data_IF_966584535866
#
_entry.id   IF_966584535866
#
_cell.length_a   1.000
_cell.length_b   1.000
_cell.length_c   1.000
_cell.angle_alpha   90.00
_cell.angle_beta   90.00
_cell.angle_gamma   90.00
#
_symmetry.space_group_name_H-M   'P 1'
#
loop_
_entity.id
_entity.type
_entity.pdbx_description
1 polymer ?
#
# COMPACT_ATOMS: atom_id res chain seq x y z
N UNK A 1 39.23 -22.55 11.31
CA UNK A 1 37.95 -22.66 11.53
C UNK A 1 37.50 -21.88 12.72
N UNK A 2 36.85 -20.75 12.78
CA UNK A 2 36.50 -20.12 13.92
C UNK A 2 34.92 -19.70 13.63
N UNK A 3 34.24 -20.10 14.37
CA UNK A 3 32.57 -19.82 13.74
C UNK A 3 32.38 -18.54 14.41
N UNK A 4 31.86 -17.81 13.95
CA UNK A 4 31.61 -16.45 14.81
C UNK A 4 29.54 -16.85 14.92
N UNK A 5 29.49 -16.82 15.69
CA UNK A 5 27.86 -16.50 16.00
C UNK A 5 27.71 -15.35 16.68
N UNK A 6 26.41 -14.90 15.22
CA UNK A 6 25.85 -14.10 16.05
C UNK A 6 24.44 -14.03 16.87
N UNK A 7 24.29 -13.28 17.86
CA UNK A 7 22.96 -13.51 18.35
C UNK A 7 22.46 -12.21 18.21
N UNK A 8 21.02 -12.50 17.53
CA UNK A 8 19.58 -11.52 17.15
C UNK A 8 18.72 -11.87 17.88
N UNK A 9 18.58 -10.90 18.67
CA UNK A 9 17.72 -10.65 19.48
C UNK A 9 16.02 -10.93 18.98
N UNK A 10 15.25 -11.95 19.13
CA UNK A 10 14.21 -12.27 19.01
C UNK A 10 13.07 -11.32 19.76
N UNK A 11 12.31 -11.08 18.33
CA UNK A 11 10.63 -11.22 18.26
C UNK A 11 10.14 -10.87 16.92
N UNK A 12 9.42 -11.72 16.40
CA UNK A 12 8.17 -11.77 15.60
C UNK A 12 8.23 -13.10 15.23
N UNK A 13 7.29 -13.55 15.84
CA UNK A 13 6.27 -14.47 15.35
C UNK A 13 5.73 -14.46 13.92
N UNK A 14 6.09 -15.89 13.37
CA UNK A 14 5.67 -15.92 11.63
C UNK A 14 5.04 -17.46 11.94
N UNK A 15 3.71 -17.13 12.26
CA UNK A 15 2.32 -17.86 11.55
C UNK A 15 2.08 -18.27 10.56
N UNK A 16 2.83 -19.68 9.89
CA UNK A 16 2.50 -20.42 8.79
C UNK A 16 1.11 -21.16 8.73
N UNK A 17 0.12 -20.73 8.32
CA UNK A 17 -0.76 -21.48 8.32
C UNK A 17 -0.60 -22.73 7.18
N UNK A 18 -1.22 -23.55 7.25
CA UNK A 18 -1.68 -24.01 5.84
C UNK A 18 -2.65 -24.60 5.60
N UNK A 19 -3.30 -24.06 4.94
CA UNK A 19 -4.37 -24.08 4.24
C UNK A 19 -4.87 -25.95 3.92
N UNK A 20 -5.31 -26.84 5.02
CA UNK A 20 -6.23 -28.10 3.91
C UNK A 20 -7.27 -27.94 3.74
N UNK A 21 -8.11 -27.69 2.50
CA UNK A 21 -9.29 -27.37 1.90
C UNK A 21 -10.45 -28.44 2.63
N UNK A 22 -11.57 -27.62 2.73
CA UNK A 22 -13.50 -28.37 2.73
C UNK A 22 -14.04 -26.86 2.27
N UNK A 23 -14.90 -27.75 0.72
CA UNK A 23 -15.41 -26.85 0.00
C UNK A 23 -16.76 -27.42 0.91
N UNK A 24 -17.76 -26.31 0.98
CA UNK A 24 -19.02 -26.51 0.82
C UNK A 24 -19.58 -24.93 0.60
N UNK A 25 -19.92 -24.37 -0.99
CA UNK A 25 -20.93 -23.92 -1.36
C UNK A 25 -22.38 -23.53 -0.42
N UNK A 26 -22.12 -21.81 -0.47
CA UNK A 26 -23.12 -21.13 -0.35
C UNK A 26 -23.05 -20.19 -1.67
N UNK A 27 -23.65 -20.37 -2.98
CA UNK A 27 -23.40 -19.16 -4.18
C UNK A 27 -24.42 -18.06 -3.99
N UNK A 28 -23.83 -17.44 -3.07
CA UNK A 28 -24.52 -15.70 -3.20
C UNK A 28 -24.27 -15.07 -4.05
N UNK A 29 -24.68 -15.11 -5.08
CA UNK A 29 -24.40 -14.09 -6.65
C UNK A 29 -24.32 -12.84 -5.88
N UNK A 30 -23.29 -12.91 -5.76
CA UNK A 30 -23.18 -11.03 -5.87
C UNK A 30 -23.12 -11.16 -7.49
N UNK A 31 -24.53 -10.11 -7.04
CA UNK A 31 -23.99 -8.93 -8.63
C UNK A 31 -22.80 -8.68 -9.14
N UNK A 32 -22.33 -9.34 -9.88
CA UNK A 32 -21.15 -8.60 -10.45
C UNK A 32 -21.34 -7.58 -11.60
N UNK A 33 -20.88 -6.34 -10.79
CA UNK A 33 -20.56 -5.20 -11.57
C UNK A 33 -20.02 -5.49 -12.44
N UNK A 34 -20.98 -5.30 -13.52
CA UNK A 34 -20.60 -5.59 -15.24
C UNK A 34 -19.14 -4.58 -15.29
N UNK A 35 -17.62 -4.59 -15.14
CA UNK A 35 -16.17 -4.16 -15.37
C UNK A 35 -16.62 -2.78 -16.47
N UNK A 36 -16.58 -1.96 -16.80
CA UNK A 36 -17.19 -1.05 -17.74
C UNK A 36 -15.51 -1.30 -18.42
N UNK A 37 -16.05 -1.09 -19.94
CA UNK A 37 -14.70 -1.27 -20.65
C UNK A 37 -13.22 -0.38 -20.30
N UNK A 38 -12.73 -0.78 -20.33
CA UNK A 38 -11.17 0.29 -20.44
C UNK A 38 -11.20 1.53 -21.43
N UNK A 39 -11.76 2.63 -21.25
CA UNK A 39 -11.43 3.59 -21.77
C UNK A 39 -9.77 4.29 -21.81
N UNK A 40 -9.57 4.37 -23.51
CA UNK A 40 -8.65 4.74 -23.70
C UNK A 40 -8.74 6.54 -24.50
N UNK A 41 -8.02 7.82 -24.15
CA UNK A 41 -8.31 9.10 -24.88
C UNK A 41 -7.22 9.68 -24.83
N UNK A 42 -6.96 10.31 -25.20
CA UNK A 42 -5.95 11.64 -25.57
C UNK A 42 -6.21 13.01 -25.00
N UNK A 43 -5.34 13.38 -23.93
CA UNK A 43 -5.55 14.27 -23.06
C UNK A 43 -4.40 15.23 -23.13
N UNK A 44 -4.86 16.50 -23.34
CA UNK A 44 -4.05 17.66 -23.83
C UNK A 44 -2.43 17.58 -22.27
N UNK A 45 -1.85 17.57 -21.98
CA UNK A 45 -0.82 18.33 -21.51
C UNK A 45 0.03 19.27 -22.33
N UNK A 46 -0.25 20.62 -21.75
CA UNK A 46 0.73 21.92 -22.05
C UNK A 46 0.83 21.37 -23.67
N UNK A 47 -0.22 21.57 -24.40
CA UNK A 47 -0.55 21.87 -25.97
C UNK A 47 -0.10 20.28 -26.64
N UNK A 48 0.23 18.99 -25.89
CA UNK A 48 0.36 18.33 -26.54
C UNK A 48 -0.52 16.73 -25.60
N UNK A 49 -0.72 16.15 -27.03
CA UNK A 49 -1.39 14.64 -26.82
C UNK A 49 -1.13 13.53 -26.23
N UNK A 50 -1.55 13.14 -24.82
CA UNK A 50 -1.05 12.14 -24.33
C UNK A 50 -2.06 10.92 -23.57
N UNK A 51 -1.69 9.75 -24.08
CA UNK A 51 -2.33 8.84 -23.77
C UNK A 51 -2.44 8.43 -22.88
N UNK A 52 -3.70 8.01 -22.16
CA UNK A 52 -4.20 7.74 -21.21
C UNK A 52 -5.66 6.59 -21.37
N UNK A 53 -5.28 5.77 -20.28
CA UNK A 53 -6.05 4.33 -20.21
C UNK A 53 -6.86 4.25 -18.48
N UNK A 54 -7.85 4.08 -18.98
CA UNK A 54 -8.72 4.31 -17.61
C UNK A 54 -9.65 3.34 -17.15
N UNK A 55 -10.06 2.57 -16.25
CA UNK A 55 -10.94 1.77 -15.85
C UNK A 55 -11.47 1.36 -14.57
N UNK A 56 -12.48 0.68 -14.18
CA UNK A 56 -12.94 0.78 -12.71
C UNK A 56 -13.69 1.88 -12.04
N UNK A 57 -14.09 1.99 -10.93
CA UNK A 57 -14.66 2.78 -10.16
C UNK A 57 -13.85 2.88 -8.66
N UNK A 58 -13.88 4.33 -8.03
CA UNK A 58 -13.58 4.50 -6.58
C UNK A 58 -12.29 5.08 -6.55
N UNK A 59 -11.78 5.15 -5.08
CA UNK A 59 -11.33 5.54 -5.03
C UNK A 59 -9.78 5.00 -3.65
N UNK A 60 -8.69 4.76 -3.17
CA UNK A 60 -7.81 6.08 -4.40
C UNK A 60 -7.60 5.73 -5.68
N UNK A 61 -7.12 6.38 -6.57
CA UNK A 61 -7.13 5.62 -7.94
C UNK A 61 -5.54 5.22 -7.80
N UNK A 62 -5.22 4.17 -8.68
CA UNK A 62 -4.35 3.48 -8.89
C UNK A 62 -3.48 4.16 -10.23
N UNK A 63 -2.45 4.57 -10.19
CA UNK A 63 -1.68 4.87 -11.06
C UNK A 63 -0.06 4.04 -11.63
N UNK A 64 -0.56 3.62 -12.93
CA UNK A 64 0.57 2.91 -13.03
C UNK A 64 1.37 3.17 -14.14
N UNK A 65 3.14 3.39 -13.54
CA UNK A 65 3.90 3.86 -13.94
C UNK A 65 4.76 3.04 -14.44
N UNK A 66 5.40 2.81 -15.62
CA UNK A 66 6.56 1.95 -16.20
C UNK A 66 7.80 2.59 -16.28
N UNK A 67 8.92 1.48 -16.38
CA UNK A 67 10.22 1.54 -16.75
C UNK A 67 10.23 2.14 -17.60
N UNK A 68 12.07 2.37 -17.79
CA UNK A 68 12.71 3.18 -19.73
C UNK A 68 12.21 2.50 -20.54
N UNK A 69 12.13 2.81 -21.68
CA UNK A 69 12.00 1.95 -22.95
C UNK A 69 10.43 1.31 -23.04
N UNK A 70 10.01 1.25 -22.08
CA UNK A 70 8.09 0.41 -21.75
C UNK A 70 7.44 1.49 -22.43
N UNK A 71 6.22 1.13 -21.89
CA UNK A 71 4.89 1.31 -22.28
C UNK A 71 3.55 0.96 -21.33
N UNK A 72 2.71 1.99 -21.72
CA UNK A 72 0.95 1.03 -20.55
C UNK A 72 1.02 -0.31 -21.08
N UNK A 73 1.55 -1.35 -21.94
CA UNK A 73 1.00 -2.09 -21.94
C UNK A 73 1.92 -3.61 -21.33
N UNK A 74 2.84 -2.85 -20.61
CA UNK A 74 3.75 -3.91 -19.76
C UNK A 74 2.81 -4.18 -18.30
N UNK A 75 1.49 -3.17 -18.35
CA UNK A 75 0.92 -3.52 -16.98
C UNK A 75 -0.47 -4.38 -17.74
N UNK A 76 -0.42 -5.22 -18.90
CA UNK A 76 -1.86 -5.77 -19.13
C UNK A 76 -2.42 -6.44 -18.40
N UNK A 77 -1.47 -7.40 -17.38
CA UNK A 77 -1.99 -8.81 -16.97
C UNK A 77 -2.43 -8.39 -15.66
N UNK A 78 -2.00 -6.37 -15.28
CA UNK A 78 -2.47 -6.19 -13.84
C UNK A 78 -3.74 -5.66 -13.83
N UNK A 79 -3.92 -4.44 -14.92
CA UNK A 79 -4.71 -3.64 -15.51
C UNK A 79 -6.27 -4.06 -14.83
N UNK A 80 -6.48 -4.68 -15.77
CA UNK A 80 -7.61 -5.49 -15.68
C UNK A 80 -8.07 -6.10 -14.23
N UNK A 81 -7.00 -6.31 -13.39
CA UNK A 81 -7.08 -7.33 -12.19
C UNK A 81 -7.56 -6.17 -11.18
N UNK A 82 -6.78 -5.38 -11.40
CA UNK A 82 -6.74 -3.52 -10.44
C UNK A 82 -8.55 -3.02 -10.14
N UNK A 83 -8.41 -2.92 -11.60
CA UNK A 83 -9.97 -2.17 -12.12
C UNK A 83 -10.82 -2.82 -11.25
N UNK A 84 -11.33 -4.32 -11.11
CA UNK A 84 -11.97 -5.09 -10.22
C UNK A 84 -12.16 -4.32 -8.94
N UNK A 85 -11.39 -3.91 -8.12
CA UNK A 85 -11.40 -3.64 -6.59
C UNK A 85 -11.33 -1.43 -6.40
N UNK A 86 -10.43 -0.89 -7.56
CA UNK A 86 -10.57 0.49 -7.38
C UNK A 86 -10.13 0.94 -8.78
N UNK A 87 -10.27 2.25 -9.26
CA UNK A 87 -9.52 2.97 -9.97
C UNK A 87 -8.85 2.97 -10.68
N UNK A 88 -8.47 2.45 -11.65
CA UNK A 88 -7.02 2.66 -12.20
C UNK A 88 -6.75 3.19 -13.53
N UNK A 89 -4.98 3.92 -13.82
CA UNK A 89 -4.98 4.54 -14.54
C UNK A 89 -3.45 3.79 -15.41
N UNK A 90 -3.12 3.84 -16.37
CA UNK A 90 -1.98 3.59 -17.26
C UNK A 90 -1.97 4.65 -18.40
N UNK A 91 -0.65 4.95 -18.86
CA UNK A 91 -0.71 5.92 -19.78
C UNK A 91 0.52 5.80 -20.22
N UNK A 92 0.71 6.55 -21.67
CA UNK A 92 2.12 6.51 -22.42
C UNK A 92 3.08 7.91 -22.17
N UNK A 93 4.08 8.01 -21.81
CA UNK A 93 4.77 9.00 -21.08
C UNK A 93 5.18 9.54 -22.76
N UNK A 94 5.14 10.40 -22.39
CA UNK A 94 5.88 11.98 -23.57
C UNK A 94 6.80 10.91 -24.79
N UNK A 95 6.62 10.72 -25.71
CA UNK A 95 7.53 10.12 -26.61
C UNK A 95 7.37 8.89 -26.43
N UNK A 96 6.29 8.19 -26.25
CA UNK A 96 6.01 6.56 -26.57
C UNK A 96 4.52 6.55 -26.08
N UNK A 97 4.20 4.95 -27.08
CA UNK A 97 3.03 4.87 -27.58
C UNK A 97 2.59 5.12 -28.31
N UNK A 98 1.21 5.66 -28.02
CA UNK A 98 0.49 7.07 -28.70
C UNK A 98 0.35 8.13 -28.30
N UNK A 99 1.65 8.97 -27.52
CA UNK A 99 1.56 10.35 -26.75
C UNK A 99 2.72 10.81 -27.66
N UNK A 100 2.45 12.01 -28.10
CA UNK A 100 3.45 12.87 -28.64
C UNK A 100 4.50 12.94 -28.09
N UNK A 101 5.68 13.60 -28.36
CA UNK A 101 7.56 13.92 -28.15
C UNK A 101 6.74 15.16 -26.87
N UNK A 102 7.28 14.69 -25.92
CA UNK A 102 7.77 16.20 -24.67
C UNK A 102 9.20 16.51 -25.03
N UNK A 103 9.13 17.84 -24.16
CA UNK A 103 9.89 18.90 -24.28
C UNK A 103 11.87 18.51 -23.52
N UNK A 104 13.03 18.53 -23.67
CA UNK A 104 13.72 18.24 -23.08
C UNK A 104 14.19 19.38 -22.10
N UNK A 105 14.99 18.78 -20.74
CA UNK A 105 15.02 17.60 -20.03
C UNK A 105 14.20 16.42 -19.52
N UNK A 106 14.36 15.62 -20.07
CA UNK A 106 13.44 14.52 -19.73
C UNK A 106 13.56 13.57 -17.91
N UNK A 107 13.79 14.64 -17.23
CA UNK A 107 14.10 14.79 -15.45
C UNK A 107 12.58 14.42 -15.23
N UNK A 108 12.77 13.14 -13.63
CA UNK A 108 11.90 12.61 -13.19
C UNK A 108 10.97 14.02 -12.47
N UNK A 109 11.20 15.28 -12.12
CA UNK A 109 10.37 16.24 -11.76
C UNK A 109 9.74 16.85 -12.82
N UNK A 110 10.18 16.84 -14.34
CA UNK A 110 9.48 17.21 -15.64
C UNK A 110 8.09 16.03 -15.08
N UNK A 111 8.63 14.77 -15.47
CA UNK A 111 7.93 13.43 -15.60
C UNK A 111 6.90 13.68 -14.93
N UNK A 112 7.01 13.61 -13.58
CA UNK A 112 5.97 13.86 -12.58
C UNK A 112 5.39 15.28 -12.53
N UNK A 113 5.25 16.65 -12.92
CA UNK A 113 4.47 17.64 -13.43
C UNK A 113 3.79 17.28 -14.74
N UNK A 114 4.22 16.36 -15.43
CA UNK A 114 3.58 16.03 -16.73
C UNK A 114 1.86 15.13 -16.25
N UNK A 115 2.35 13.95 -15.98
CA UNK A 115 1.74 13.43 -14.97
C UNK A 115 0.47 13.59 -14.13
N UNK A 116 0.90 14.78 -13.29
CA UNK A 116 -0.15 15.99 -12.26
C UNK A 116 -1.22 16.27 -13.72
N UNK A 117 -0.29 16.95 -14.34
CA UNK A 117 -1.18 18.15 -15.05
C UNK A 117 -2.14 17.01 -16.27
N UNK A 118 -1.52 15.76 -16.50
CA UNK A 118 -2.50 15.22 -17.59
C UNK A 118 -3.45 14.22 -16.26
N UNK A 119 -3.33 13.56 -15.30
CA UNK A 119 -4.37 13.35 -14.19
C UNK A 119 -5.34 14.70 -14.49
N UNK A 120 -5.14 15.58 -13.64
CA UNK A 120 -6.12 17.01 -13.56
C UNK A 120 -6.76 17.34 -14.97
N UNK A 121 -5.98 17.34 -15.95
CA UNK A 121 -7.24 17.49 -17.44
C UNK A 121 -7.97 16.25 -17.49
N UNK A 122 -7.64 14.96 -17.20
CA UNK A 122 -8.20 13.79 -17.61
C UNK A 122 -9.74 13.89 -16.46
N UNK A 123 -9.61 15.08 -15.83
CA UNK A 123 -10.95 14.74 -14.24
C UNK A 123 -10.61 13.55 -13.46
N UNK A 124 -9.42 13.21 -13.25
CA UNK A 124 -8.83 12.15 -12.20
C UNK A 124 -8.57 12.65 -10.90
N UNK A 125 -9.07 12.78 -10.01
CA UNK A 125 -8.83 13.63 -9.07
C UNK A 125 -8.32 12.93 -7.75
N UNK A 126 -7.18 12.82 -6.71
CA UNK A 126 -6.72 12.22 -5.79
C UNK A 126 -7.56 12.02 -4.64
N UNK A 127 -7.55 11.01 -4.07
CA UNK A 127 -5.88 10.49 -3.47
C UNK A 127 -5.36 9.14 -4.28
N UNK A 128 -4.34 9.15 -4.49
CA UNK A 128 -3.55 8.01 -5.65
C UNK A 128 -2.76 7.34 -5.07
N UNK A 129 -2.75 6.15 -5.24
CA UNK A 129 -1.45 5.23 -5.11
C UNK A 129 -0.77 4.88 -6.48
N UNK A 130 0.31 5.19 -6.09
CA UNK A 130 1.28 4.98 -7.18
C UNK A 130 2.10 3.73 -7.52
N UNK A 131 2.08 3.39 -8.71
CA UNK A 131 2.81 2.08 -8.87
C UNK A 131 3.90 2.21 -9.75
N UNK A 132 5.25 2.10 -9.46
CA UNK A 132 6.57 2.41 -9.99
C UNK A 132 7.46 1.63 -10.50
N UNK A 133 7.53 0.98 -11.61
CA UNK A 133 8.29 -0.47 -12.24
C UNK A 133 9.69 0.56 -12.56
N UNK A 134 11.07 -0.09 -12.00
CA UNK A 134 12.28 0.40 -12.93
C UNK A 134 12.26 1.80 -12.46
N UNK A 135 12.78 2.45 -13.97
CA UNK A 135 12.78 3.84 -13.46
C UNK A 135 11.73 4.76 -13.41
N UNK A 136 10.32 4.12 -13.53
CA UNK A 136 9.44 4.31 -12.99
C UNK A 136 8.89 4.58 -11.03
N UNK A 137 9.94 3.71 -10.78
CA UNK A 137 10.24 4.25 -8.96
C UNK A 137 10.27 5.65 -8.88
N UNK A 138 11.37 5.98 -9.68
CA UNK A 138 12.29 7.25 -9.41
C UNK A 138 11.26 8.14 -9.79
N UNK A 139 10.21 8.06 -10.80
CA UNK A 139 9.16 9.02 -11.15
C UNK A 139 8.26 9.17 -10.18
N UNK A 140 7.47 7.99 -9.65
CA UNK A 140 6.67 8.22 -8.63
C UNK A 140 7.08 8.58 -7.35
N UNK A 141 8.83 8.41 -7.37
CA UNK A 141 9.36 9.16 -5.89
C UNK A 141 9.01 10.80 -5.72
N UNK A 142 9.57 10.92 -7.41
CA UNK A 142 9.46 12.43 -7.35
C UNK A 142 8.10 13.09 -7.61
N UNK A 143 6.76 12.57 -8.36
CA UNK A 143 5.65 12.76 -7.91
C UNK A 143 4.90 13.06 -6.38
N UNK A 144 5.73 11.68 -5.70
CA UNK A 144 5.25 11.89 -3.78
C UNK A 144 6.17 12.84 -3.08
N UNK A 145 7.09 13.53 -3.76
CA UNK A 145 7.71 14.75 -2.92
C UNK A 145 6.85 15.82 -3.58
N UNK A 146 6.84 15.97 -4.87
CA UNK A 146 6.28 17.55 -5.08
C UNK A 146 4.56 17.08 -5.01
N UNK A 147 3.95 16.29 -4.66
CA UNK A 147 2.22 15.98 -4.26
C UNK A 147 1.90 15.92 -3.34
N UNK A 148 3.16 15.41 -2.31
CA UNK A 148 2.60 14.81 -1.16
C UNK A 148 1.43 14.75 -0.38
N UNK A 149 0.57 15.56 -0.52
CA UNK A 149 -0.82 15.55 -0.10
C UNK A 149 -1.50 15.00 -0.98
N UNK A 150 -1.10 14.46 -2.44
CA UNK A 150 -2.21 13.88 -3.00
C UNK A 150 -2.15 12.38 -3.08
N UNK A 151 -0.88 12.13 -2.49
CA UNK A 151 -0.53 10.38 -2.58
C UNK A 151 -0.98 9.74 -1.16
N UNK A 152 -1.54 8.80 -1.49
CA UNK A 152 -2.19 7.76 -0.65
C UNK A 152 -1.78 6.82 -0.36
N UNK A 153 -0.86 5.99 -1.04
CA UNK A 153 0.59 5.34 -0.58
C UNK A 153 1.51 5.16 -2.20
N UNK A 154 2.18 4.16 -2.08
CA UNK A 154 3.44 3.64 -2.90
C UNK A 154 3.85 2.18 -3.14
N UNK A 155 4.09 1.91 -4.13
CA UNK A 155 4.27 0.18 -5.12
C UNK A 155 5.43 0.37 -5.46
N UNK A 156 6.42 0.05 -4.63
CA UNK A 156 7.70 -0.26 -5.75
C UNK A 156 8.33 -1.59 -6.35
N UNK A 157 8.25 -1.40 -7.70
CA UNK A 157 8.22 -3.11 -8.04
C UNK A 157 9.53 -2.79 -8.92
N UNK A 158 10.62 -3.52 -8.33
CA UNK A 158 11.97 -4.01 -8.93
C UNK A 158 12.64 -2.32 -9.35
N UNK A 159 12.33 -1.44 -8.85
CA UNK A 159 12.73 0.49 -8.67
C UNK A 159 14.22 0.02 -8.48
N UNK A 160 14.55 1.16 -9.41
CA UNK A 160 15.82 1.75 -9.44
C UNK A 160 15.99 2.46 -7.92
N UNK A 161 17.12 2.22 -7.67
CA UNK A 161 18.08 2.88 -6.56
C UNK A 161 19.50 3.17 -7.03
N UNK A 162 19.54 5.12 -6.45
CA UNK A 162 20.68 4.92 -6.54
C UNK A 162 21.87 4.02 -5.96
N UNK A 163 22.02 3.64 -4.65
CA UNK A 163 22.86 2.92 -4.41
C UNK A 163 23.70 1.88 -5.30
N UNK A 164 23.07 1.42 -6.15
CA UNK A 164 23.61 0.31 -7.14
C UNK A 164 24.81 0.89 -7.81
N UNK A 165 25.55 2.13 -7.57
CA UNK A 165 27.05 2.77 -8.11
C UNK A 165 27.52 2.99 -7.22
N UNK A 166 27.34 2.75 -5.91
CA UNK A 166 28.01 3.46 -4.56
C UNK A 166 29.34 2.83 -4.34
N UNK A 167 29.32 1.89 -5.13
CA UNK A 167 31.00 0.99 -4.92
C UNK A 167 31.60 0.90 -6.10
N UNK A 168 30.93 1.63 -7.06
CA UNK A 168 31.94 1.59 -8.09
C UNK A 168 32.03 3.03 -8.19
N UNK A 169 33.39 2.57 -8.99
CA UNK A 169 34.82 3.91 -9.36
C UNK A 169 33.66 4.56 -10.30
N UNK A 170 34.30 6.08 -10.61
CA UNK A 170 33.43 7.09 -11.70
C UNK A 170 34.28 6.25 -13.18
N UNK A 171 34.90 5.18 -13.07
CA UNK A 171 35.33 5.01 -14.54
C UNK A 171 34.53 3.91 -14.99
N UNK A 172 34.31 3.27 -13.96
CA UNK A 172 33.31 1.65 -13.88
C UNK A 172 31.94 2.55 -14.67
N UNK A 173 31.41 3.71 -13.44
CA UNK A 173 30.31 4.20 -13.53
C UNK A 173 29.94 4.71 -15.54
N UNK A 174 31.22 5.90 -15.92
CA UNK A 174 31.00 6.36 -16.91
C UNK A 174 31.06 5.16 -17.74
N UNK A 175 31.99 3.85 -18.15
CA UNK A 175 31.93 2.86 -19.04
C UNK A 175 30.82 2.47 -18.96
N UNK A 176 29.96 1.78 -17.95
CA UNK A 176 28.59 1.62 -17.83
C UNK A 176 27.16 2.20 -18.54
N UNK A 177 27.58 3.67 -18.41
CA UNK A 177 26.53 4.47 -19.37
C UNK A 177 26.64 4.71 -20.40
N UNK A 178 28.33 4.75 -21.00
CA UNK A 178 28.67 4.35 -22.26
C UNK A 178 27.83 3.30 -23.40
N UNK A 179 28.27 2.25 -22.37
CA UNK A 179 27.65 1.01 -23.25
C UNK A 179 26.11 1.02 -23.18
N UNK A 180 25.18 1.75 -22.01
CA UNK A 180 24.03 1.77 -22.35
C UNK A 180 23.31 3.19 -23.57
N UNK A 181 24.09 3.87 -23.64
CA UNK A 181 24.47 4.89 -24.26
C UNK A 181 24.02 4.17 -25.76
N UNK A 182 25.31 3.62 -26.17
CA UNK A 182 25.31 2.99 -27.69
C UNK A 182 23.61 1.99 -27.51
N UNK A 183 23.54 1.17 -27.23
CA UNK A 183 23.00 -0.20 -26.79
C UNK A 183 21.00 0.98 -27.03
N UNK A 184 20.78 2.22 -26.53
CA UNK A 184 19.79 2.71 -26.43
C UNK A 184 19.85 4.17 -27.88
N UNK A 185 20.63 4.18 -28.61
CA UNK A 185 20.82 4.96 -29.59
C UNK A 185 19.69 4.95 -30.51
N UNK A 186 18.80 3.95 -31.16
CA UNK A 186 17.94 3.71 -32.32
C UNK A 186 16.52 3.16 -31.09
N UNK A 187 16.37 3.53 -29.80
CA UNK A 187 15.22 3.73 -29.51
C UNK A 187 14.23 4.49 -29.55
N UNK A 188 12.97 4.46 -29.16
CA UNK A 188 12.01 5.33 -29.47
C UNK A 188 12.82 6.92 -28.57
N UNK A 189 11.84 8.02 -28.91
CA UNK A 189 12.68 9.14 -28.75
C UNK A 189 12.24 9.32 -26.92
N UNK A 190 10.99 9.04 -26.41
CA UNK A 190 11.29 9.39 -25.25
C UNK A 190 12.14 8.45 -24.44
N UNK A 191 12.46 7.23 -24.94
CA UNK A 191 13.36 6.44 -23.98
C UNK A 191 14.70 7.23 -24.34
N UNK A 192 15.32 7.52 -25.40
CA UNK A 192 16.73 8.25 -25.60
C UNK A 192 16.42 9.75 -24.36
N UNK A 193 15.34 10.62 -24.57
CA UNK A 193 15.30 11.68 -23.76
C UNK A 193 15.51 11.31 -22.26
N UNK A 194 14.73 10.31 -21.92
CA UNK A 194 14.91 9.86 -20.51
C UNK A 194 16.14 9.18 -20.05
N UNK A 195 16.52 8.09 -20.86
CA UNK A 195 18.41 7.80 -20.61
C UNK A 195 19.02 8.96 -20.40
N UNK A 196 19.29 9.88 -21.59
CA UNK A 196 19.92 11.10 -21.57
C UNK A 196 19.62 11.96 -20.30
N UNK A 197 18.85 12.06 -19.42
CA UNK A 197 18.83 12.71 -18.30
C UNK A 197 19.36 11.83 -17.35
N UNK A 198 18.45 10.53 -17.21
CA UNK A 198 19.50 9.61 -16.09
C UNK A 198 20.39 9.23 -16.44
N UNK A 199 21.51 9.05 -17.42
CA UNK A 199 22.31 8.91 -17.72
C UNK A 199 23.54 9.73 -16.97
N UNK A 200 23.19 11.27 -17.47
CA UNK A 200 23.70 12.33 -16.50
C UNK A 200 23.49 12.33 -15.05
N UNK A 201 22.34 11.95 -14.73
CA UNK A 201 22.25 12.04 -13.09
C UNK A 201 23.16 11.21 -12.70
N UNK A 202 23.33 9.85 -13.41
CA UNK A 202 23.96 8.58 -13.01
C UNK A 202 25.36 9.66 -12.22
N UNK A 203 26.60 9.76 -13.81
CA UNK A 203 27.61 10.38 -13.67
C UNK A 203 27.73 11.48 -12.86
N UNK A 204 26.85 12.21 -11.90
CA UNK A 204 26.89 13.12 -11.33
C UNK A 204 26.69 12.66 -9.77
N UNK A 205 26.19 10.96 -9.56
CA UNK A 205 25.98 11.13 -8.52
C UNK A 205 24.55 11.30 -8.16
N UNK A 206 23.36 11.29 -8.66
CA UNK A 206 21.89 11.17 -8.63
C UNK A 206 21.48 12.49 -7.86
N UNK A 207 21.79 14.03 -8.30
CA UNK A 207 21.96 14.83 -7.25
C UNK A 207 20.23 15.54 -7.34
N UNK A 208 19.51 15.64 -8.28
CA UNK A 208 17.96 15.40 -8.29
C UNK A 208 17.60 14.19 -7.76
N UNK A 209 17.65 12.95 -7.89
CA UNK A 209 17.53 11.84 -7.02
C UNK A 209 17.15 12.18 -5.41
N UNK A 210 18.77 12.28 -4.92
CA UNK A 210 18.92 12.50 -3.98
C UNK A 210 17.79 13.62 -3.03
N UNK A 211 17.80 15.29 -3.80
CA UNK A 211 17.32 16.25 -3.23
C UNK A 211 15.48 15.80 -3.09
N UNK A 212 15.03 14.54 -3.59
CA UNK A 212 13.33 14.09 -3.01
C UNK A 212 13.91 13.51 -1.83
N UNK A 213 14.46 13.01 -0.99
CA UNK A 213 14.77 12.82 0.17
C UNK A 213 14.53 10.99 0.26
N UNK A 214 13.59 10.69 1.41
CA UNK A 214 12.74 9.69 1.58
C UNK A 214 11.50 10.05 1.39
N UNK A 215 9.96 8.92 0.54
CA UNK A 215 9.33 9.03 0.63
C UNK A 215 8.57 9.46 1.56
N UNK A 216 6.98 10.59 1.44
CA UNK A 216 6.04 10.45 2.68
C UNK A 216 5.88 9.56 3.22
N UNK A 217 5.12 9.45 4.42
CA UNK A 217 4.75 8.49 5.37
C UNK A 217 3.21 7.93 5.07
N UNK A 218 3.52 7.08 4.21
CA UNK A 218 2.42 6.29 3.47
C UNK A 218 2.19 5.25 3.26
N UNK A 219 1.04 4.35 3.60
CA UNK A 219 0.95 2.86 2.78
C UNK A 219 1.75 2.78 2.03
N UNK A 220 3.19 1.55 2.12
CA UNK A 220 4.21 1.51 0.99
C UNK A 220 4.36 -0.40 1.08
N UNK A 221 4.42 -0.58 -0.36
CA UNK A 221 5.01 -1.94 -0.59
C UNK A 221 6.03 -1.69 -1.58
N UNK A 222 7.32 -2.66 -1.46
CA UNK A 222 8.51 -2.70 -2.31
C UNK A 222 8.72 -4.37 -2.58
N UNK A 223 9.13 -4.46 -3.79
CA UNK A 223 9.26 -5.45 -4.56
C UNK A 223 10.27 -5.65 -5.15
N UNK A 224 11.39 -6.82 -4.66
CA UNK A 224 13.24 -6.79 -5.11
C UNK A 224 12.72 -7.95 -5.57
N UNK A 225 13.56 -7.92 -7.12
CA UNK A 225 14.13 -9.06 -7.95
C UNK A 225 14.83 -9.51 -7.65
N UNK A 226 15.28 -11.04 -8.05
CA UNK A 226 16.53 -11.79 -7.14
C UNK A 226 16.74 -12.56 -8.39
N UNK A 227 16.35 -12.74 -9.91
CA UNK A 227 16.54 -13.65 -10.74
C UNK A 227 17.05 -12.98 -11.96
N UNK A 228 18.55 -13.44 -12.23
CA UNK A 228 19.16 -12.47 -13.02
C UNK A 228 19.46 -11.08 -13.07
N UNK A 229 19.32 -10.74 -11.90
CA UNK A 229 19.60 -9.25 -10.91
C UNK A 229 21.17 -10.02 -10.36
N UNK A 230 22.11 -9.10 -11.04
CA UNK A 230 23.66 -9.21 -9.99
C UNK A 230 23.09 -9.27 -8.40
N UNK A 231 24.12 -10.10 -7.51
CA UNK A 231 23.57 -10.02 -6.48
C UNK A 231 23.77 -8.44 -5.67
N UNK A 232 24.82 -7.59 -6.00
CA UNK A 232 25.07 -6.02 -6.06
C UNK A 232 23.86 -5.30 -6.02
N UNK A 233 22.38 -5.91 -7.00
CA UNK A 233 21.14 -4.93 -7.53
C UNK A 233 20.25 -5.19 -6.40
N UNK A 234 20.13 -6.23 -6.05
CA UNK A 234 19.17 -6.63 -4.36
C UNK A 234 20.24 -5.86 -3.43
N UNK A 235 20.94 -5.88 -3.40
CA UNK A 235 21.92 -5.87 -1.77
C UNK A 235 21.83 -4.21 -1.75
N UNK A 236 22.00 -3.47 -3.23
CA UNK A 236 22.05 -1.79 -2.69
C UNK A 236 20.52 -1.46 -2.73
N UNK A 237 19.16 -2.12 -3.15
CA UNK A 237 17.57 -1.91 -2.89
C UNK A 237 17.34 -2.21 -2.11
N UNK A 238 17.98 -3.22 -1.34
CA UNK A 238 17.78 -3.31 0.08
C UNK A 238 18.33 -2.48 1.16
N UNK A 239 19.52 -1.90 0.67
CA UNK A 239 19.92 -0.66 1.77
C UNK A 239 18.93 0.56 1.67
N UNK A 240 18.66 0.99 0.26
CA UNK A 240 18.06 2.09 0.12
C UNK A 240 16.68 2.03 0.43
N UNK A 241 16.30 1.10 0.62
CA UNK A 241 14.50 1.03 0.96
C UNK A 241 14.44 0.33 2.21
N UNK A 242 15.23 -0.15 2.98
CA UNK A 242 14.72 -0.70 4.08
C UNK A 242 14.83 0.36 4.96
N UNK A 243 15.48 1.37 5.07
CA UNK A 243 15.29 2.46 6.08
C UNK A 243 13.40 3.51 5.46
N UNK A 244 13.31 3.17 4.79
CA UNK A 244 11.76 4.02 4.53
C UNK A 244 10.99 2.95 5.07
N UNK A 245 11.21 1.36 4.79
CA UNK A 245 10.28 0.32 5.48
C UNK A 245 10.43 0.11 6.94
N UNK A 246 11.24 0.77 7.46
CA UNK A 246 11.24 0.78 9.25
C UNK A 246 10.93 2.27 9.37
N UNK A 247 10.85 3.21 8.53
CA UNK A 247 10.29 4.58 9.07
C UNK A 247 9.00 4.84 9.26
N UNK A 248 8.39 3.98 7.88
CA UNK A 248 6.47 4.29 7.91
C UNK A 248 6.23 3.35 8.44
N UNK A 249 4.75 3.60 9.13
CA UNK A 249 3.84 2.85 9.99
C UNK A 249 3.31 1.63 8.98
N UNK A 250 3.01 1.98 7.77
CA UNK A 250 2.39 0.82 7.14
C UNK A 250 3.27 0.42 5.81
N UNK A 251 4.30 -0.39 6.06
CA UNK A 251 5.44 -0.76 5.03
C UNK A 251 5.69 -2.09 4.76
N UNK A 252 5.77 -2.57 3.45
CA UNK A 252 6.43 -4.02 3.73
C UNK A 252 7.38 -4.53 2.49
N UNK A 253 8.14 -5.01 2.66
CA UNK A 253 9.37 -5.29 1.36
C UNK A 253 9.58 -6.69 1.55
N UNK A 254 9.47 -7.37 -0.04
CA UNK A 254 9.09 -8.56 -0.67
C UNK A 254 10.38 -8.69 -1.49
N UNK A 255 11.31 -9.34 -1.40
CA UNK A 255 12.24 -10.32 -1.89
C UNK A 255 12.10 -11.47 -2.75
N UNK A 256 12.07 -11.40 -3.88
CA UNK A 256 11.29 -13.03 -4.44
C UNK A 256 12.72 -12.79 -5.53
N UNK A 257 13.35 -14.49 -5.41
CA UNK A 257 14.74 -14.52 -5.35
C UNK A 257 14.13 -15.35 -7.17
N UNK A 258 12.48 -15.97 -6.90
CA UNK A 258 12.46 -16.30 -8.63
C UNK A 258 11.88 -15.46 -9.09
N UNK A 259 11.99 -14.11 -9.34
CA UNK A 259 11.03 -13.64 -10.28
C UNK A 259 12.11 -12.23 -10.87
N UNK A 260 12.01 -12.57 -12.32
CA UNK A 260 13.06 -11.57 -13.29
C UNK A 260 12.69 -9.70 -12.92
N UNK A 261 13.15 -9.37 -13.35
CA UNK A 261 13.47 -7.39 -13.25
C UNK A 261 12.01 -7.40 -14.12
N UNK A 262 11.45 -7.62 -15.00
CA UNK A 262 9.99 -7.68 -15.07
C UNK A 262 8.74 -8.52 -14.39
N UNK A 263 8.61 -8.26 -13.03
CA UNK A 263 7.93 -9.13 -12.20
C UNK A 263 6.52 -8.97 -12.86
N UNK A 264 5.51 -7.61 -13.40
CA UNK A 264 4.64 -7.92 -13.56
C UNK A 264 4.54 -9.19 -14.64
N UNK A 265 5.12 -8.91 -15.17
CA UNK A 265 4.46 -10.19 -16.49
C UNK A 265 5.10 -11.51 -15.71
N UNK A 266 6.25 -12.22 -14.82
CA UNK A 266 6.06 -12.75 -14.33
C UNK A 266 5.59 -13.50 -12.82
N UNK A 267 4.60 -12.72 -12.41
CA UNK A 267 4.15 -12.56 -10.77
C UNK A 267 3.15 -11.75 -11.06
N UNK A 268 2.38 -11.02 -11.72
CA UNK A 268 1.73 -10.46 -11.77
C UNK A 268 1.08 -10.37 -10.29
N UNK A 269 0.23 -11.67 -9.76
CA UNK A 269 -0.23 -11.22 -8.45
C UNK A 269 0.47 -11.13 -7.49
N UNK A 270 1.16 -11.36 -7.28
CA UNK A 270 2.36 -10.57 -6.37
C UNK A 270 2.16 -8.97 -6.26
N UNK A 271 2.60 -8.21 -7.26
CA UNK A 271 2.42 -7.44 -7.60
C UNK A 271 0.95 -6.38 -7.23
N UNK A 272 -0.08 -7.28 -7.58
CA UNK A 272 -1.87 -7.26 -7.39
C UNK A 272 -2.16 -7.33 -6.05
N UNK A 273 -1.34 -8.06 -5.82
CA UNK A 273 -1.40 -8.37 -3.97
C UNK A 273 -0.90 -7.81 -2.86
N UNK A 274 0.47 -6.42 -3.68
CA UNK A 274 1.18 -5.31 -2.79
C UNK A 274 0.25 -4.14 -3.26
N UNK A 275 -0.09 -3.89 -4.37
CA UNK A 275 -1.47 -2.83 -4.78
C UNK A 275 -2.54 -2.74 -3.57
N UNK A 276 -3.02 -3.69 -3.94
CA UNK A 276 -4.64 -4.40 -3.26
C UNK A 276 -4.28 -3.85 -1.52
N UNK A 277 -2.88 -4.31 -1.05
CA UNK A 277 -2.07 -4.36 0.34
C UNK A 277 -2.12 -2.70 0.68
N UNK A 278 -1.78 -1.50 -0.31
CA UNK A 278 -1.73 -0.31 0.11
C UNK A 278 -2.76 0.34 -0.06
N UNK A 279 -3.53 0.02 -1.11
CA UNK A 279 -5.11 0.35 -1.72
C UNK A 279 -6.12 0.14 -0.15
N UNK A 280 -5.61 -1.17 0.50
CA UNK A 280 -6.63 -1.54 1.33
C UNK A 280 -5.53 -1.75 3.05
N UNK A 281 -5.04 -0.44 3.31
CA UNK A 281 -4.31 -0.61 4.74
C UNK A 281 -4.94 -0.75 5.44
N UNK A 282 -4.28 -1.61 6.95
CA UNK A 282 -4.45 -2.34 8.31
C UNK A 282 -5.88 -1.14 8.65
N UNK A 283 -6.97 -1.65 8.69
CA UNK A 283 -8.15 -1.16 9.46
C UNK A 283 -7.91 -0.68 10.73
N UNK A 284 -6.95 -1.81 11.39
CA UNK A 284 -6.26 -1.06 12.88
C UNK A 284 -4.96 -0.05 13.07
N UNK A 285 -4.33 -0.77 12.18
CA UNK A 285 -3.24 0.96 11.70
C UNK A 285 -4.12 2.50 11.31
N UNK A 286 -4.85 2.50 10.64
CA UNK A 286 -5.42 3.46 10.21
C UNK A 286 -6.52 3.98 11.43
N UNK A 287 -7.42 3.57 12.65
CA UNK A 287 -8.12 3.51 13.56
C UNK A 287 -6.83 3.77 14.67
N UNK A 288 -5.55 3.35 15.03
CA UNK A 288 -4.66 3.65 16.19
C UNK A 288 -4.49 4.99 15.74
N UNK A 289 -3.92 5.49 14.34
CA UNK A 289 -3.26 6.74 13.85
C UNK A 289 -4.60 7.84 14.11
N UNK A 290 -6.23 7.86 13.85
CA UNK A 290 -6.49 8.47 13.79
C UNK A 290 -7.34 8.72 15.31
N UNK A 291 -7.15 7.87 16.19
CA UNK A 291 -7.24 7.59 17.95
C UNK A 291 -6.33 8.78 18.52
N UNK A 292 -4.88 8.46 17.98
CA UNK A 292 -3.81 9.59 18.34
C UNK A 292 -4.08 10.92 17.92
N UNK A 293 -4.15 11.16 16.66
CA UNK A 293 -4.37 12.13 16.12
C UNK A 293 -5.60 13.34 16.67
N UNK A 294 -6.62 12.66 16.57
CA UNK A 294 -7.88 13.12 16.10
C UNK A 294 -9.26 12.57 17.52
N UNK A 295 -8.69 11.45 18.41
CA UNK A 295 -9.73 11.01 19.30
C UNK A 295 -10.24 9.62 18.53
N UNK A 296 -10.71 8.78 19.77
CA UNK A 296 -11.66 7.97 19.18
C UNK A 296 -13.38 8.49 18.88
N UNK A 297 -13.66 9.47 18.33
CA UNK A 297 -14.64 10.06 18.04
C UNK A 297 -15.08 9.81 16.70
N UNK A 298 -13.26 10.49 16.39
CA UNK A 298 -12.52 10.14 14.12
C UNK A 298 -13.05 8.88 14.02
N UNK A 299 -12.03 8.38 14.84
CA UNK A 299 -12.01 6.63 14.60
C UNK A 299 -13.04 5.92 14.41
N UNK A 300 -14.01 6.20 15.03
CA UNK A 300 -15.40 5.87 14.61
C UNK A 300 -16.15 6.14 13.22
N UNK A 301 -16.07 7.63 13.24
CA UNK A 301 -16.32 8.01 11.72
C UNK A 301 -15.45 7.42 10.67
N UNK A 302 -14.36 7.36 11.20
CA UNK A 302 -13.27 6.55 9.57
C UNK A 302 -13.68 4.91 9.52
N UNK A 303 -13.87 4.59 10.67
CA UNK A 303 -14.20 2.80 10.79
C UNK A 303 -15.49 3.21 9.38
N UNK A 304 -16.18 3.72 9.76
CA UNK A 304 -18.04 3.83 9.10
C UNK A 304 -17.93 3.78 7.58
N UNK A 305 -16.59 5.27 7.65
CA UNK A 305 -16.52 5.49 6.10
C UNK A 305 -15.97 4.02 5.69
N UNK A 306 -14.75 3.22 6.11
CA UNK A 306 -14.12 2.67 5.35
C UNK A 306 -14.94 1.51 5.52
N UNK A 307 -15.84 0.97 6.46
CA UNK A 307 -16.70 -0.09 5.79
C UNK A 307 -17.55 -0.01 4.26
N UNK A 308 -18.00 1.37 3.93
CA UNK A 308 -18.64 1.48 2.48
C UNK A 308 -17.19 1.22 1.72
N UNK A 309 -15.98 1.40 1.32
CA UNK A 309 -15.19 1.48 0.72
C UNK A 309 -14.78 -0.38 1.01
N UNK A 310 -14.10 -0.76 2.10
CA UNK A 310 -13.02 -1.72 1.70
C UNK A 310 -14.09 -2.75 1.50
N UNK A 311 -13.89 -4.34 1.16
CA UNK A 311 -14.53 -5.64 1.48
C UNK A 311 -14.39 -6.01 2.64
N UNK A 312 -15.61 -6.46 3.22
CA UNK A 312 -15.74 -7.37 3.80
C UNK A 312 -14.79 -7.81 5.16
N UNK A 313 -13.74 -8.72 4.43
CA UNK A 313 -13.08 -9.77 5.08
C UNK A 313 -11.50 -8.55 6.20
N UNK A 314 -11.53 -7.35 5.45
CA UNK A 314 -10.67 -6.59 6.26
C UNK A 314 -11.15 -6.14 7.24
N UNK A 315 -12.70 -6.27 7.98
CA UNK A 315 -13.08 -5.57 9.06
C UNK A 315 -13.42 -7.37 10.09
N UNK A 316 -12.16 -7.25 10.92
CA UNK A 316 -12.40 -7.83 12.17
C UNK A 316 -12.85 -7.86 13.51
N UNK A 317 -13.61 -8.57 14.47
CA UNK A 317 -14.44 -7.87 15.26
C UNK A 317 -13.04 -7.81 16.24
N UNK A 318 -12.33 -8.72 16.25
CA UNK A 318 -10.78 -8.38 17.63
C UNK A 318 -10.06 -7.30 17.23
N UNK A 319 -10.57 -6.23 15.69
CA UNK A 319 -9.97 -5.16 15.82
C UNK A 319 -10.39 -4.02 16.53
N UNK A 320 -11.88 -3.94 16.58
CA UNK A 320 -12.57 -2.87 17.90
C UNK A 320 -12.08 -2.83 19.12
N UNK A 321 -11.99 -4.81 19.53
CA UNK A 321 -11.77 -5.52 20.36
C UNK A 321 -10.52 -5.06 21.08
N UNK A 322 -9.39 -4.48 20.37
CA UNK A 322 -8.32 -4.42 20.68
C UNK A 322 -7.86 -3.14 21.17
N UNK A 323 -8.78 -2.16 20.21
CA UNK A 323 -8.33 -0.62 20.27
C UNK A 323 -9.41 -0.27 21.57
N UNK A 324 -10.56 -0.84 22.16
CA UNK A 324 -11.35 -0.51 22.98
C UNK A 324 -10.57 -1.25 24.50
N UNK A 325 -9.12 -2.19 24.56
CA UNK A 325 -9.05 -2.62 25.40
C UNK A 325 -7.06 -1.77 25.77
N UNK A 326 -7.26 -1.67 24.51
CA UNK A 326 -6.01 -0.23 24.72
C UNK A 326 -6.37 0.79 25.33
N UNK A 327 -7.71 1.91 25.22
CA UNK A 327 -8.01 2.58 25.86
C UNK A 327 -8.50 2.26 27.16
N UNK A 328 -9.32 1.03 27.42
CA UNK A 328 -9.40 0.85 28.67
C UNK A 328 -8.41 0.89 29.75
N UNK A 329 -7.23 0.18 29.37
CA UNK A 329 -5.74 -0.18 29.91
C UNK A 329 -5.62 1.10 30.47
N UNK A 330 -5.66 2.37 29.14
CA UNK A 330 -5.02 3.92 29.78
C UNK A 330 -5.77 4.21 30.28
N UNK A 331 -7.01 3.73 31.14
CA UNK A 331 -7.88 4.26 31.94
C UNK A 331 -9.02 5.18 31.19
N UNK A 332 -9.06 5.25 29.84
CA UNK A 332 -10.20 6.09 29.16
C UNK A 332 -11.15 5.38 29.21
N UNK A 333 -11.86 5.29 30.31
CA UNK A 333 -12.86 4.41 29.79
C UNK A 333 -14.48 4.81 29.15
N UNK A 334 -14.59 5.73 29.12
CA UNK A 334 -15.47 6.05 28.01
C UNK A 334 -15.59 5.98 26.49
N UNK A 335 -14.30 5.95 26.42
CA UNK A 335 -13.23 5.71 24.85
C UNK A 335 -13.16 4.53 24.82
N UNK A 336 -13.23 3.44 25.74
CA UNK A 336 -13.32 1.87 25.27
C UNK A 336 -14.91 1.95 25.65
N UNK A 337 -15.55 2.45 25.96
CA UNK A 337 -17.21 2.10 26.01
C UNK A 337 -17.55 2.37 24.79
N UNK A 338 -17.26 3.37 24.12
CA UNK A 338 -17.42 3.96 22.86
C UNK A 338 -17.02 3.01 21.50
N UNK A 339 -15.84 2.38 21.77
CA UNK A 339 -15.26 1.48 20.98
C UNK A 339 -15.30 0.38 21.11
N UNK A 340 -16.31 -0.76 22.22
CA UNK A 340 -17.18 -1.60 22.13
C UNK A 340 -18.37 -1.91 21.92
N UNK A 341 -19.55 -0.34 22.22
CA UNK A 341 -20.38 0.02 21.28
C UNK A 341 -20.68 -0.43 20.13
N UNK A 342 -19.13 0.24 18.99
CA UNK A 342 -19.51 0.24 18.11
C UNK A 342 -19.14 -1.64 17.14
N UNK A 343 -18.41 -1.99 18.29
CA UNK A 343 -17.89 -3.61 18.16
C UNK A 343 -19.34 -4.60 18.16
N UNK A 344 -20.23 -3.80 19.01
CA UNK A 344 -21.94 -4.86 19.44
C UNK A 344 -22.64 -4.32 18.28
N UNK A 345 -22.31 -3.37 17.37
CA UNK A 345 -23.21 -2.81 16.38
C UNK A 345 -22.54 -3.73 15.18
N UNK A 346 -21.95 -3.45 15.58
CA UNK A 346 -21.18 -4.30 14.13
C UNK A 346 -21.10 -5.52 13.90
N UNK A 347 -20.60 -6.34 15.34
CA UNK A 347 -20.51 -7.88 15.08
C UNK A 347 -21.69 -8.80 16.11
N UNK A 348 -23.24 -8.35 16.17
CA UNK A 348 -24.52 -8.08 17.01
C UNK A 348 -24.74 -9.68 17.69
N UNK A 349 -24.06 -10.95 16.77
CA UNK A 349 -23.91 -12.47 16.94
C UNK A 349 -22.81 -12.87 17.50
N UNK A 350 -21.72 -11.76 17.96
CA UNK A 350 -20.31 -12.56 18.43
C UNK A 350 -21.06 -12.05 20.16
N UNK A 351 -20.25 -13.10 20.48
CA UNK A 351 -20.48 -13.01 22.98
C UNK A 351 -19.24 -11.84 22.89
N UNK A 352 -18.22 -12.20 21.90
CA UNK A 352 -16.90 -11.16 22.97
C UNK A 352 -17.18 -9.78 22.82
N UNK A 353 -17.61 -9.17 21.80
CA UNK A 353 -17.87 -7.50 22.03
C UNK A 353 -18.72 -7.38 23.17
N UNK A 354 -19.77 -8.18 23.76
CA UNK A 354 -20.94 -7.73 25.07
C UNK A 354 -19.99 -7.91 25.92
N UNK A 355 -19.02 -9.35 26.26
CA UNK A 355 -18.14 -9.59 27.37
C UNK A 355 -17.23 -8.36 27.92
N UNK A 356 -16.51 -8.13 26.69
CA UNK A 356 -15.47 -6.80 27.00
C UNK A 356 -16.91 -5.45 27.29
N UNK A 357 -17.57 -4.85 26.79
CA UNK A 357 -18.49 -3.86 26.91
C UNK A 357 -19.18 -4.23 28.09
N UNK A 358 -19.59 -5.34 28.66
CA UNK A 358 -19.66 -5.44 30.57
C UNK A 358 -18.51 -5.28 31.28
N UNK A 359 -17.29 -5.48 31.23
CA UNK A 359 -16.40 -5.18 31.43
C UNK A 359 -16.14 -3.74 31.45
N UNK A 360 -16.07 -2.89 30.09
CA UNK A 360 -16.11 -1.54 30.46
C UNK A 360 -17.00 -0.76 31.15
N UNK A 361 -18.41 -1.48 31.54
CA UNK A 361 -18.75 -0.73 32.11
C UNK A 361 -18.98 -1.12 33.30
N UNK A 362 -18.33 -2.43 33.90
CA UNK A 362 -17.76 -2.68 35.30
C UNK A 362 -16.95 -1.55 35.58
N UNK A 363 -15.37 -1.13 34.98
CA UNK A 363 -14.56 -0.48 35.20
C UNK A 363 -15.48 0.96 35.01
N UNK A 364 -16.50 1.59 34.47
CA UNK A 364 -17.60 3.03 34.35
C UNK A 364 -18.02 2.87 36.00
N UNK A 365 -18.14 1.61 36.37
CA UNK A 365 -19.32 1.65 37.72
C UNK A 365 -20.71 1.81 37.52
N UNK A 366 -21.24 1.16 36.06
CA UNK A 366 -22.69 1.02 36.02
C UNK A 366 -23.21 -0.23 35.60
N UNK A 367 -22.98 -1.01 37.29
CA UNK A 367 -23.49 -2.31 37.15
C UNK A 367 -24.64 -2.93 36.88
N UNK A 368 -25.39 -2.42 36.43
CA UNK A 368 -26.61 -2.47 35.47
C UNK A 368 -26.20 -2.57 34.37
N UNK A 369 -25.90 -1.93 33.51
CA UNK A 369 -25.36 -2.12 32.06
C UNK A 369 -24.01 -3.60 32.21
N UNK A 370 -23.27 -3.61 33.11
CA UNK A 370 -22.36 -4.73 32.92
C UNK A 370 -23.17 -6.15 33.20
N UNK A 371 -23.86 -6.39 33.91
CA UNK A 371 -24.92 -7.30 34.49
C UNK A 371 -25.80 -7.56 32.75
N UNK A 372 -26.42 -6.83 32.08
CA UNK A 372 -27.03 -6.79 30.88
C UNK A 372 -26.02 -7.45 30.01
N UNK A 373 -25.34 -6.88 29.35
CA UNK A 373 -24.10 -6.98 28.84
C UNK A 373 -23.50 -8.73 28.86
N UNK A 374 -23.18 -9.00 29.81
CA UNK A 374 -22.54 -10.59 30.20
C UNK A 374 -23.51 -11.44 29.95
N UNK A 375 -24.90 -10.76 30.61
CA UNK A 375 -26.17 -12.19 30.29
C UNK A 375 -26.42 -12.21 28.80
N UNK A 376 -26.28 -11.05 27.55
CA UNK A 376 -26.16 -10.93 26.69
C UNK A 376 -25.08 -12.03 26.30
N UNK A 377 -23.76 -11.90 25.96
CA UNK A 377 -22.83 -12.79 26.53
C UNK A 377 -22.85 -13.91 26.59
N UNK A 378 -23.70 -14.32 27.65
CA UNK A 378 -23.94 -15.66 27.78
C UNK A 378 -24.91 -16.57 27.09
N UNK A 379 -26.10 -15.76 26.83
CA UNK A 379 -26.94 -16.28 25.74
C UNK A 379 -26.48 -16.45 24.31
N UNK A 380 -25.49 -15.69 23.86
CA UNK A 380 -24.45 -16.21 22.70
C UNK A 380 -23.44 -17.23 22.90
N UNK A 381 -22.94 -17.36 24.29
CA UNK A 381 -22.02 -18.48 24.19
C UNK A 381 -22.00 -18.77 25.64
N UNK A 382 -23.04 -19.53 26.02
CA UNK A 382 -23.13 -20.31 27.50
C UNK A 382 -21.61 -20.81 28.29
N UNK A 383 -21.00 -20.95 27.44
CA UNK A 383 -19.86 -21.43 27.80
C UNK A 383 -18.81 -20.33 28.27
N UNK A 384 -19.23 -19.42 28.40
CA UNK A 384 -18.03 -18.08 28.73
C UNK A 384 -18.27 -17.70 29.96
N UNK A 385 -16.78 -18.42 30.42
CA UNK A 385 -16.57 -18.48 31.93
C UNK A 385 -16.71 -17.59 32.72
N UNK A 386 -15.99 -16.37 32.00
CA UNK A 386 -15.31 -14.84 32.32
C UNK A 386 -16.75 -14.14 32.55
N UNK A 387 -17.89 -14.17 31.84
CA UNK A 387 -19.11 -13.75 32.26
C UNK A 387 -20.15 -14.18 33.00
N UNK A 388 -19.58 -15.77 33.63
CA UNK A 388 -20.34 -16.65 34.52
C UNK A 388 -20.08 -16.20 35.53
N UNK A 389 -18.45 -15.68 36.08
CA UNK A 389 -17.81 -15.37 36.85
C UNK A 389 -17.99 -14.03 37.48
N UNK A 390 -18.46 -13.04 36.77
CA UNK A 390 -18.26 -11.47 36.92
C UNK A 390 -19.94 -11.31 36.78
N UNK A 391 -21.09 -12.43 36.40
CA UNK A 391 -22.26 -12.01 37.02
C UNK A 391 -22.24 -12.45 38.35
N UNK A 392 -21.63 -13.17 39.00
CA UNK A 392 -21.97 -14.18 40.41
C UNK A 392 -21.19 -12.99 41.20
N UNK A 393 -20.38 -12.49 40.74
CA UNK A 393 -19.28 -11.03 41.73
C UNK A 393 -20.67 -9.55 41.68
N UNK A 394 -21.43 -9.76 40.38
CA UNK A 394 -22.17 -8.33 40.37
C UNK A 394 -23.41 -8.80 41.18
N UNK A 395 -23.80 -9.92 41.43
CA UNK A 395 -25.18 -10.34 42.07
C UNK A 395 -25.55 -10.74 43.42
N UNK A 396 -24.13 -11.26 43.66
CA UNK A 396 -23.60 -11.02 45.36
C UNK A 396 -23.60 -9.96 46.43
N UNK A 397 -23.63 -9.23 45.45
CA UNK A 397 -23.21 -7.64 46.25
C UNK A 397 -24.43 -7.04 46.11
N UNK A 398 -25.17 -7.68 47.29
CA UNK A 398 -26.87 -6.72 47.60
C UNK A 398 -26.13 -5.41 49.18
#
# INVERSE_FOLDING_TARGET
MKVVRYLLPAVCLLTIFCIASLSQTSTRQRSGTRLQPAQSKLVDVEGRKINLKVAGSGAPTVVLEYGLGGNSIVWENIFPEVARFTRVVSYDRAGYGKSETGPEPRSQERMAKELHTLLHNAGITPPYVLVGHSLGGANIRAFAYLFKDEVAGLVFVDSFNERIFTSQTKAEVDAAMDRQDSALKDAPAGAQGEWKFISGETRNGFPQLRAFGPPPDVPMMIIISGRGSPPRWATSAIEEFAPWVTSAREAGMVFSTDNPHNVMAADPNLVIASIRRVVFPSVQNVLEKEIKEKGVPAAIARYRQMRLRYPAEYFREITLNDLGYQQLNAKHVEEAIALFKLNVEMYPRAYNPYDSLGEAYMAHGDRLLAIRNYRKSLALNPENTNAVEQLKQLTAKR
#
